data_IF_538958729152
#
_entry.id   IF_538958729152
#
_cell.length_a   1.000
_cell.length_b   1.000
_cell.length_c   1.000
_cell.angle_alpha   90.00
_cell.angle_beta   90.00
_cell.angle_gamma   90.00
#
_symmetry.space_group_name_H-M   'P 1'
#
loop_
_entity.id
_entity.type
_entity.pdbx_description
1 polymer ?
#
# COMPACT_ATOMS: atom_id res chain seq x y z
N UNK A 1 68.92 -17.38 -9.02
CA UNK A 1 67.76 -17.25 -7.46
C UNK A 1 66.33 -17.02 -8.59
N UNK A 2 65.19 -17.83 -9.41
CA UNK A 2 64.22 -17.30 -10.08
C UNK A 2 63.14 -17.10 -8.62
N UNK A 3 63.06 -15.85 -8.74
CA UNK A 3 61.65 -15.57 -7.53
C UNK A 3 60.51 -16.69 -7.77
N UNK A 4 60.28 -17.32 -7.40
CA UNK A 4 58.25 -18.01 -6.91
C UNK A 4 57.98 -17.14 -6.60
N UNK A 5 57.27 -16.36 -7.55
CA UNK A 5 56.01 -15.41 -7.18
C UNK A 5 55.07 -16.19 -6.60
N UNK A 6 54.71 -16.91 -5.28
CA UNK A 6 53.39 -16.97 -4.52
C UNK A 6 52.76 -16.61 -4.79
N UNK A 7 51.93 -17.16 -6.02
CA UNK A 7 50.10 -16.68 -6.30
C UNK A 7 49.50 -16.95 -5.01
N UNK A 8 48.72 -15.49 -4.73
CA UNK A 8 47.53 -15.84 -4.00
C UNK A 8 46.63 -16.84 -4.82
N UNK A 9 46.05 -17.82 -3.96
CA UNK A 9 45.00 -18.89 -4.37
C UNK A 9 43.92 -17.76 -4.55
N UNK A 10 43.49 -17.45 -5.92
CA UNK A 10 42.60 -16.73 -6.33
C UNK A 10 40.98 -17.52 -6.02
N UNK A 11 40.59 -17.28 -4.97
CA UNK A 11 39.28 -17.78 -4.47
C UNK A 11 38.29 -17.07 -5.21
N UNK A 12 38.07 -16.52 -6.12
CA UNK A 12 37.07 -15.78 -7.18
C UNK A 12 36.64 -16.96 -8.02
N UNK A 13 38.37 -17.29 -8.73
CA UNK A 13 37.92 -17.99 -10.40
C UNK A 13 38.08 -19.35 -10.06
N UNK A 14 37.89 -19.74 -8.63
CA UNK A 14 38.03 -21.46 -8.42
C UNK A 14 36.19 -21.60 -8.12
N UNK A 15 35.66 -20.82 -7.56
CA UNK A 15 34.20 -20.92 -7.75
C UNK A 15 33.47 -22.02 -8.87
N UNK A 16 32.48 -22.63 -7.96
CA UNK A 16 31.78 -23.35 -8.54
C UNK A 16 30.67 -22.91 -9.36
N UNK A 17 30.09 -23.42 -10.43
CA UNK A 17 29.33 -22.59 -11.34
C UNK A 17 28.18 -22.03 -10.50
N UNK A 18 27.05 -23.17 -9.68
CA UNK A 18 26.39 -23.11 -8.63
C UNK A 18 26.10 -21.99 -7.96
N UNK A 19 27.54 -21.29 -7.11
CA UNK A 19 28.19 -20.54 -6.68
C UNK A 19 28.08 -19.16 -6.92
N UNK A 20 28.54 -19.05 -8.25
CA UNK A 20 28.67 -17.95 -9.19
C UNK A 20 26.86 -17.57 -9.70
N UNK A 21 26.63 -18.69 -9.99
CA UNK A 21 25.28 -17.92 -10.46
C UNK A 21 24.34 -17.72 -9.14
N UNK A 22 24.61 -18.01 -8.13
CA UNK A 22 24.15 -17.74 -6.21
C UNK A 22 24.28 -16.37 -6.42
N UNK A 23 24.91 -16.36 -6.45
CA UNK A 23 26.24 -14.92 -5.58
C UNK A 23 25.93 -13.54 -7.14
N UNK A 24 25.55 -14.19 -8.31
CA UNK A 24 25.10 -12.78 -9.09
C UNK A 24 23.72 -13.24 -9.03
N UNK A 25 22.68 -13.62 -8.46
CA UNK A 25 21.12 -13.39 -8.71
C UNK A 25 21.02 -12.33 -7.49
N UNK A 26 21.73 -12.36 -6.47
CA UNK A 26 21.54 -11.48 -5.27
C UNK A 26 22.36 -9.73 -6.19
N UNK A 27 23.06 -9.89 -7.11
CA UNK A 27 23.47 -8.69 -7.80
C UNK A 27 22.48 -7.95 -8.89
N UNK A 28 22.54 -6.32 -9.04
CA UNK A 28 21.29 -5.51 -9.99
C UNK A 28 21.80 -6.28 -11.15
N UNK A 29 21.59 -5.94 -11.85
CA UNK A 29 21.55 -6.70 -13.89
C UNK A 29 22.86 -6.41 -13.99
N UNK A 30 22.89 -5.07 -14.06
CA UNK A 30 23.88 -3.97 -14.60
C UNK A 30 25.41 -4.83 -13.70
N UNK A 31 25.50 -4.77 -12.76
CA UNK A 31 27.01 -5.81 -11.73
C UNK A 31 27.01 -6.90 -11.76
N UNK A 32 25.85 -7.47 -11.77
CA UNK A 32 25.84 -8.96 -12.56
C UNK A 32 26.68 -9.15 -13.99
N UNK A 33 26.26 -8.35 -14.78
CA UNK A 33 27.20 -7.79 -15.95
C UNK A 33 28.36 -7.59 -16.11
N UNK A 34 28.57 -6.57 -15.20
CA UNK A 34 30.64 -6.37 -14.71
C UNK A 34 30.83 -7.48 -14.09
N UNK A 35 30.37 -8.21 -13.46
CA UNK A 35 31.04 -9.33 -12.73
C UNK A 35 31.69 -10.33 -14.23
N UNK A 36 31.19 -9.95 -15.29
CA UNK A 36 31.87 -10.85 -16.05
C UNK A 36 33.40 -10.42 -16.93
N UNK A 37 33.56 -9.20 -16.23
CA UNK A 37 35.04 -9.00 -16.34
C UNK A 37 36.07 -9.85 -15.61
N UNK A 38 35.51 -9.94 -14.39
CA UNK A 38 36.18 -11.17 -13.16
C UNK A 38 37.22 -12.15 -14.01
N UNK A 39 36.58 -12.70 -14.36
CA UNK A 39 37.48 -13.60 -15.98
C UNK A 39 36.46 -13.82 -16.99
N UNK A 40 37.19 -14.97 -17.36
CA UNK A 40 36.29 -16.09 -18.41
C UNK A 40 35.38 -16.90 -18.37
N UNK A 41 35.34 -17.41 -16.33
CA UNK A 41 34.31 -18.60 -16.12
C UNK A 41 32.85 -17.81 -15.94
N UNK A 42 33.09 -16.53 -15.20
CA UNK A 42 32.49 -15.64 -14.85
C UNK A 42 31.45 -14.91 -16.28
N UNK A 43 31.92 -14.85 -17.15
CA UNK A 43 31.79 -13.77 -18.33
C UNK A 43 30.08 -14.58 -18.63
N UNK A 44 29.89 -15.42 -19.08
CA UNK A 44 27.95 -15.74 -19.44
C UNK A 44 27.37 -16.37 -18.34
N UNK A 45 27.81 -16.37 -17.04
CA UNK A 45 27.06 -16.94 -15.73
C UNK A 45 25.71 -15.68 -15.36
N UNK A 46 25.74 -14.47 -15.78
CA UNK A 46 24.65 -13.24 -15.76
C UNK A 46 23.58 -13.72 -16.66
N UNK A 47 24.10 -14.26 -17.69
CA UNK A 47 22.97 -14.33 -18.42
C UNK A 47 22.25 -15.59 -18.51
N UNK A 48 21.81 -15.92 -17.45
CA UNK A 48 20.78 -17.11 -17.47
C UNK A 48 20.20 -16.88 -15.55
N UNK A 49 20.57 -15.51 -15.53
CA UNK A 49 20.25 -14.80 -14.04
C UNK A 49 18.17 -14.46 -14.69
N UNK A 50 17.38 -15.41 -13.22
CA UNK A 50 16.42 -15.92 -14.09
C UNK A 50 15.45 -14.85 -13.64
N UNK A 51 16.00 -13.45 -12.66
CA UNK A 51 15.25 -11.96 -12.27
C UNK A 51 15.90 -10.78 -13.11
N UNK A 52 15.56 -10.05 -14.17
CA UNK A 52 15.53 -9.12 -14.69
C UNK A 52 15.17 -7.71 -14.26
N UNK A 53 15.68 -7.02 -13.08
CA UNK A 53 15.30 -6.15 -12.63
C UNK A 53 15.87 -4.83 -13.47
N UNK A 54 15.18 -3.65 -13.65
CA UNK A 54 15.22 -2.41 -14.60
C UNK A 54 14.60 -1.20 -13.94
N UNK A 55 15.43 -0.72 -13.08
CA UNK A 55 14.92 0.28 -11.99
C UNK A 55 15.03 1.78 -11.88
N UNK A 56 15.23 2.42 -10.94
CA UNK A 56 15.84 3.25 -11.32
C UNK A 56 17.27 3.96 -11.17
N UNK A 57 17.58 2.47 -10.24
CA UNK A 57 19.06 2.67 -9.90
C UNK A 57 19.61 1.70 -11.28
N UNK A 58 19.02 1.28 -11.74
CA UNK A 58 19.71 0.58 -13.11
C UNK A 58 19.97 2.17 -14.16
N UNK A 59 18.59 3.05 -14.66
CA UNK A 59 18.90 4.05 -15.13
C UNK A 59 19.76 5.36 -14.45
N UNK A 60 19.98 5.55 -13.40
CA UNK A 60 21.15 6.54 -13.13
C UNK A 60 22.40 6.47 -13.54
N UNK A 61 22.48 4.96 -13.14
CA UNK A 61 23.58 4.46 -13.70
C UNK A 61 24.44 4.65 -15.43
N UNK A 62 23.16 5.06 -16.46
CA UNK A 62 23.55 5.53 -17.68
C UNK A 62 23.68 6.91 -17.41
N UNK A 63 23.17 7.75 -16.32
CA UNK A 63 23.34 9.21 -16.59
C UNK A 63 24.42 9.83 -16.65
N UNK A 64 25.61 9.19 -17.16
CA UNK A 64 27.18 10.22 -16.94
C UNK A 64 26.78 10.84 -18.84
N UNK A 65 25.74 11.36 -19.48
CA UNK A 65 25.36 12.59 -20.41
C UNK A 65 24.09 12.88 -20.16
N UNK A 66 24.05 14.37 -19.77
CA UNK A 66 22.94 15.39 -20.25
C UNK A 66 22.70 15.31 -21.44
N UNK A 67 21.92 14.54 -22.17
CA UNK A 67 21.38 14.71 -22.93
C UNK A 67 19.80 14.88 -23.17
N UNK A 68 19.37 15.14 -24.62
CA UNK A 68 17.96 15.10 -24.18
C UNK A 68 17.25 13.44 -24.37
N UNK A 69 16.09 14.12 -23.06
CA UNK A 69 15.27 13.13 -22.32
C UNK A 69 14.68 11.72 -23.77
N UNK A 70 14.96 12.02 -24.87
CA UNK A 70 14.69 11.03 -25.62
C UNK A 70 15.86 10.49 -26.00
N UNK A 71 16.81 10.54 -26.22
CA UNK A 71 17.98 9.96 -26.47
C UNK A 71 18.60 8.99 -25.26
N UNK A 72 18.18 9.82 -24.37
CA UNK A 72 18.08 8.33 -23.03
C UNK A 72 17.37 7.19 -22.93
N UNK A 73 16.01 8.01 -23.47
CA UNK A 73 15.39 6.29 -23.44
C UNK A 73 15.62 5.59 -24.55
N UNK A 74 15.89 6.03 -25.66
CA UNK A 74 16.54 4.82 -27.17
C UNK A 74 17.97 4.23 -26.03
N UNK A 75 18.71 4.78 -25.23
CA UNK A 75 20.10 4.26 -25.15
C UNK A 75 19.56 2.81 -23.53
N UNK A 76 18.49 3.44 -22.34
CA UNK A 76 17.92 2.91 -21.57
C UNK A 76 17.39 1.19 -22.20
N UNK A 77 16.31 1.62 -23.74
CA UNK A 77 15.73 0.61 -23.98
C UNK A 77 16.52 -0.44 -24.90
N UNK A 78 17.42 0.39 -25.77
CA UNK A 78 19.06 -0.52 -26.27
C UNK A 78 19.32 -1.26 -25.50
N UNK A 79 20.14 -1.07 -23.99
CA UNK A 79 20.44 -1.96 -23.07
C UNK A 79 19.66 -3.12 -22.70
N UNK A 80 18.46 -2.79 -22.51
CA UNK A 80 17.19 -3.63 -22.01
C UNK A 80 17.24 -4.65 -23.04
N UNK A 81 16.93 -4.44 -24.54
CA UNK A 81 16.70 -5.15 -25.47
C UNK A 81 18.05 -6.40 -25.61
N UNK A 82 19.61 -5.53 -25.54
CA UNK A 82 20.19 -6.04 -25.50
C UNK A 82 20.93 -7.41 -24.55
N UNK A 83 20.03 -6.79 -23.57
CA UNK A 83 20.37 -7.71 -21.71
C UNK A 83 19.30 -9.06 -22.43
N UNK A 84 17.84 -8.59 -22.96
CA UNK A 84 17.74 -9.99 -23.22
C UNK A 84 17.62 -10.62 -24.76
N UNK A 85 18.13 -9.75 -25.44
CA UNK A 85 18.89 -10.79 -26.57
C UNK A 85 20.15 -11.82 -26.03
N UNK A 86 20.64 -11.31 -25.19
CA UNK A 86 22.11 -12.82 -24.91
C UNK A 86 21.37 -13.11 -23.61
N UNK A 87 20.69 -12.98 -23.33
CA UNK A 87 20.24 -14.13 -22.39
C UNK A 87 19.55 -15.45 -22.76
N UNK A 88 20.12 -16.30 -21.94
CA UNK A 88 19.81 -17.99 -22.29
C UNK A 88 19.59 -18.52 -21.46
N UNK A 89 18.74 -18.13 -20.15
CA UNK A 89 18.05 -18.69 -19.31
C UNK A 89 16.44 -18.88 -18.70
N UNK A 90 15.74 -19.23 -18.51
CA UNK A 90 14.42 -18.97 -17.86
C UNK A 90 14.29 -17.21 -17.25
N UNK A 91 13.39 -16.68 -17.85
CA UNK A 91 12.92 -15.29 -17.12
C UNK A 91 12.64 -15.43 -16.23
N UNK A 92 11.97 -15.61 -15.02
CA UNK A 92 11.07 -15.89 -13.92
C UNK A 92 10.18 -14.67 -12.97
N UNK A 93 11.19 -13.53 -13.26
CA UNK A 93 10.53 -12.33 -12.50
C UNK A 93 11.46 -11.49 -13.80
N UNK A 94 10.63 -10.31 -14.44
CA UNK A 94 10.78 -9.42 -14.86
C UNK A 94 10.65 -8.03 -14.53
N UNK A 95 11.13 -7.13 -13.96
CA UNK A 95 10.53 -5.49 -13.74
C UNK A 95 11.12 -4.26 -14.60
N UNK A 96 10.31 -3.93 -15.12
CA UNK A 96 10.69 -2.52 -15.72
C UNK A 96 10.04 -1.37 -15.28
N UNK A 97 10.88 -0.35 -14.18
CA UNK A 97 10.22 0.61 -13.70
C UNK A 97 11.32 1.77 -13.48
N UNK A 98 11.23 2.21 -14.80
CA UNK A 98 11.83 3.56 -14.37
C UNK A 98 12.03 4.67 -14.91
N UNK A 99 11.45 5.92 -14.18
CA UNK A 99 10.91 7.51 -13.98
C UNK A 99 11.24 7.65 -15.29
N UNK A 100 10.44 8.71 -16.16
CA UNK A 100 10.83 9.30 -17.03
C UNK A 100 10.77 8.38 -18.50
N UNK A 101 10.50 7.11 -18.52
CA UNK A 101 10.69 6.21 -19.64
C UNK A 101 9.30 6.03 -20.27
N UNK A 102 9.65 6.31 -21.56
CA UNK A 102 8.18 6.42 -22.18
C UNK A 102 7.93 5.21 -22.78
N UNK A 103 6.65 5.06 -23.04
CA UNK A 103 6.22 3.63 -23.56
C UNK A 103 6.62 3.80 -25.23
N UNK A 104 7.25 2.30 -25.92
CA UNK A 104 6.76 2.37 -26.86
C UNK A 104 7.59 1.02 -27.75
N UNK A 105 7.35 0.52 -28.71
CA UNK A 105 7.12 -0.49 -29.75
C UNK A 105 8.04 -2.03 -29.20
N UNK A 106 9.26 -1.21 -28.60
CA UNK A 106 10.12 -2.17 -28.17
C UNK A 106 9.75 -3.24 -26.91
N UNK A 107 9.04 -2.17 -26.12
CA UNK A 107 7.65 -2.68 -24.88
C UNK A 107 6.87 -3.78 -25.42
N UNK A 108 6.43 -4.03 -26.31
CA UNK A 108 5.63 -4.65 -26.75
C UNK A 108 5.94 -6.37 -27.30
N UNK A 109 7.49 -6.30 -27.69
CA UNK A 109 8.10 -7.32 -28.21
C UNK A 109 8.49 -7.92 -26.98
N UNK A 110 8.98 -7.00 -26.15
CA UNK A 110 9.72 -7.47 -24.79
C UNK A 110 8.44 -8.50 -24.37
N UNK A 111 7.40 -7.86 -24.05
CA UNK A 111 5.80 -8.83 -23.59
C UNK A 111 5.85 -9.58 -24.20
N UNK A 112 5.62 -9.40 -25.59
CA UNK A 112 5.48 -11.10 -26.51
C UNK A 112 6.54 -11.93 -26.04
N UNK A 113 7.77 -11.88 -25.88
CA UNK A 113 8.61 -12.91 -25.52
C UNK A 113 8.70 -13.11 -24.13
N UNK A 114 8.26 -12.24 -23.65
CA UNK A 114 8.11 -12.81 -21.84
C UNK A 114 6.74 -13.52 -21.29
N UNK A 115 5.91 -13.42 -21.96
CA UNK A 115 4.58 -14.42 -22.19
C UNK A 115 5.01 -15.67 -22.51
N UNK A 116 5.61 -15.84 -23.48
CA UNK A 116 5.83 -16.84 -23.87
C UNK A 116 6.76 -17.79 -23.30
N UNK A 117 7.89 -16.90 -22.21
CA UNK A 117 8.91 -17.50 -21.40
C UNK A 117 8.76 -18.37 -19.83
N UNK A 118 7.43 -18.03 -19.89
CA UNK A 118 7.13 -18.69 -18.08
C UNK A 118 7.57 -17.32 -17.35
N UNK A 119 7.27 -16.38 -17.72
CA UNK A 119 7.23 -14.95 -16.64
C UNK A 119 5.99 -15.36 -15.42
N UNK A 120 6.40 -15.71 -14.15
CA UNK A 120 5.94 -15.59 -12.93
C UNK A 120 5.78 -14.57 -12.12
N UNK A 121 6.65 -13.75 -12.43
CA UNK A 121 6.42 -11.88 -11.65
C UNK A 121 6.78 -11.02 -12.88
N UNK A 122 5.87 -10.34 -13.01
CA UNK A 122 6.10 -9.09 -14.25
C UNK A 122 5.31 -7.65 -13.18
N UNK A 123 6.27 -7.11 -13.55
CA UNK A 123 6.43 -5.30 -12.72
C UNK A 123 6.50 -4.34 -14.83
N UNK A 124 5.35 -3.69 -14.64
CA UNK A 124 5.95 -2.65 -16.03
C UNK A 124 4.83 -1.31 -14.94
N UNK A 125 5.41 -0.48 -14.96
CA UNK A 125 5.48 0.83 -14.15
C UNK A 125 6.11 2.23 -15.82
N UNK A 126 4.66 2.80 -15.53
CA UNK A 126 4.79 4.34 -16.13
C UNK A 126 4.84 5.00 -15.07
N UNK A 127 5.46 6.15 -15.71
CA UNK A 127 5.72 7.37 -14.34
C UNK A 127 5.23 8.22 -15.31
N UNK A 128 3.92 8.33 -15.61
CA UNK A 128 3.42 8.95 -16.71
C UNK A 128 3.25 11.10 -15.67
N UNK A 129 3.38 12.04 -16.22
CA UNK A 129 2.65 13.30 -15.82
C UNK A 129 1.70 13.75 -15.33
N UNK A 130 0.58 13.24 -16.27
CA UNK A 130 -0.60 13.49 -16.28
C UNK A 130 -1.19 12.52 -15.80
N UNK A 131 -2.15 12.53 -14.64
CA UNK A 131 -3.37 11.70 -14.34
C UNK A 131 -4.38 11.58 -15.67
N UNK A 132 -5.02 10.51 -15.81
CA UNK A 132 -6.56 10.54 -16.72
C UNK A 132 -5.56 10.59 -18.68
N UNK A 133 -4.53 10.87 -18.64
CA UNK A 133 -4.17 10.37 -19.97
C UNK A 133 -4.09 8.97 -20.58
N UNK A 134 -4.44 8.46 -21.58
CA UNK A 134 -4.25 7.20 -22.33
C UNK A 134 -3.23 6.55 -21.91
N UNK A 135 -2.96 6.20 -20.98
CA UNK A 135 -1.45 4.96 -20.49
C UNK A 135 -1.16 4.39 -21.41
N UNK A 136 -0.07 3.43 -21.84
CA UNK A 136 -0.01 2.88 -22.57
C UNK A 136 -1.42 1.64 -22.63
N UNK A 137 -1.41 0.70 -23.88
CA UNK A 137 -2.28 0.24 -24.33
C UNK A 137 -1.26 -1.27 -23.78
N UNK A 138 -1.65 -2.12 -23.25
CA UNK A 138 -1.56 -3.40 -22.56
C UNK A 138 -1.44 -4.08 -24.10
N UNK A 139 0.04 -5.10 -24.15
CA UNK A 139 -0.26 -5.63 -25.03
C UNK A 139 -0.71 -7.57 -24.78
N UNK A 140 -1.59 -7.68 -25.91
CA UNK A 140 -2.55 -8.66 -26.04
C UNK A 140 -1.48 -9.90 -25.33
N UNK A 141 -0.28 -9.94 -25.54
CA UNK A 141 -0.05 -11.14 -25.47
C UNK A 141 0.33 -11.80 -24.15
N UNK A 142 0.42 -10.96 -23.15
CA UNK A 142 0.45 -10.57 -21.89
C UNK A 142 -0.54 -11.71 -20.87
N UNK A 143 -1.88 -11.78 -21.78
CA UNK A 143 -2.66 -12.44 -21.61
C UNK A 143 -2.60 -13.86 -21.92
N UNK A 144 -1.85 -14.36 -22.40
CA UNK A 144 -1.48 -15.38 -23.10
C UNK A 144 -0.46 -15.89 -21.40
N UNK A 145 0.00 -15.21 -20.49
CA UNK A 145 1.16 -15.54 -19.70
C UNK A 145 0.49 -16.55 -18.58
N UNK A 146 0.42 -18.10 -18.69
CA UNK A 146 -0.43 -18.68 -17.62
C UNK A 146 -0.06 -18.82 -16.24
N UNK A 147 1.80 -18.93 -16.21
CA UNK A 147 2.57 -19.25 -14.68
C UNK A 147 2.42 -17.59 -14.52
N UNK A 148 1.78 -16.52 -14.97
CA UNK A 148 2.05 -15.58 -13.95
C UNK A 148 1.19 -15.71 -12.50
N UNK A 149 2.04 -15.58 -11.50
CA UNK A 149 1.71 -15.29 -9.88
C UNK A 149 1.62 -13.68 -9.57
N UNK A 150 2.40 -13.41 -9.93
CA UNK A 150 2.05 -11.58 -9.86
C UNK A 150 2.27 -11.00 -11.06
N UNK A 151 1.60 -9.47 -10.74
CA UNK A 151 1.51 -8.71 -11.90
C UNK A 151 1.25 -7.36 -11.13
N UNK A 152 2.01 -6.62 -11.65
CA UNK A 152 2.21 -4.84 -10.84
C UNK A 152 2.25 -4.34 -12.28
N UNK A 153 0.92 -3.51 -12.46
CA UNK A 153 0.60 -2.32 -13.13
C UNK A 153 0.55 -1.31 -13.01
N UNK A 154 1.85 0.01 -13.63
CA UNK A 154 1.30 1.58 -13.58
C UNK A 154 1.00 2.23 -14.62
N UNK A 155 0.11 3.08 -14.60
CA UNK A 155 -0.54 3.71 -16.13
C UNK A 155 -0.71 3.32 -17.13
N UNK A 156 -0.73 1.98 -17.30
CA UNK A 156 -1.04 0.97 -18.59
C UNK A 156 -2.63 0.67 -18.14
N UNK A 157 -3.13 0.75 -19.28
CA UNK A 157 -4.85 0.53 -20.02
C UNK A 157 -4.49 -0.85 -19.54
N UNK A 158 -5.67 -1.04 -18.95
CA UNK A 158 -5.91 -3.21 -18.59
C UNK A 158 -7.36 -3.89 -19.16
N UNK A 159 -7.05 -3.68 -20.63
CA UNK A 159 -8.21 -4.26 -21.01
C UNK A 159 -8.06 -5.77 -21.62
N UNK A 160 -8.73 -6.84 -20.86
CA UNK A 160 -8.32 -8.28 -21.41
C UNK A 160 -8.96 -8.74 -22.80
N UNK A 161 -8.24 -9.38 -23.52
CA UNK A 161 -9.06 -9.61 -25.12
C UNK A 161 -10.43 -10.65 -24.73
N UNK A 162 -11.10 -10.91 -25.41
CA UNK A 162 -12.41 -11.62 -25.55
C UNK A 162 -11.95 -12.89 -25.37
N UNK A 163 -11.04 -13.13 -25.75
CA UNK A 163 -10.54 -14.78 -25.68
C UNK A 163 -9.43 -15.08 -24.59
N UNK A 164 -9.50 -14.43 -23.34
CA UNK A 164 -9.01 -14.26 -22.23
C UNK A 164 -10.12 -14.59 -21.58
N UNK A 165 -9.19 -16.64 -20.78
CA UNK A 165 -9.99 -17.54 -19.99
C UNK A 165 -9.08 -17.11 -18.74
N UNK A 166 -8.52 -16.15 -18.15
CA UNK A 166 -8.28 -15.76 -16.97
C UNK A 166 -6.26 -16.19 -16.68
N UNK A 167 -6.28 -16.01 -15.08
CA UNK A 167 -4.94 -16.54 -14.91
C UNK A 167 -4.97 -17.09 -13.52
N UNK A 168 -5.10 -18.25 -13.71
CA UNK A 168 -5.13 -19.57 -13.42
C UNK A 168 -4.28 -19.81 -12.20
N UNK A 169 -3.18 -19.09 -12.17
CA UNK A 169 -1.88 -19.58 -10.79
C UNK A 169 -1.60 -17.49 -9.95
N UNK A 170 -2.74 -16.58 -10.64
CA UNK A 170 -1.98 -15.36 -10.08
C UNK A 170 -2.87 -15.35 -8.46
N UNK A 171 -1.64 -14.71 -8.00
CA UNK A 171 -2.01 -14.86 -6.18
C UNK A 171 -2.02 -13.04 -6.10
N UNK A 172 -0.96 -12.29 -6.66
CA UNK A 172 -0.86 -10.61 -6.29
C UNK A 172 -1.42 -10.26 -7.91
N UNK A 173 -2.07 -9.09 -7.44
CA UNK A 173 -2.73 -8.45 -8.50
C UNK A 173 -2.45 -6.89 -8.01
N UNK A 174 -1.49 -5.95 -8.42
CA UNK A 174 -1.38 -4.64 -7.97
C UNK A 174 -1.54 -3.86 -9.23
N UNK A 175 -2.53 -2.74 -9.10
CA UNK A 175 -2.90 -1.94 -10.41
C UNK A 175 -2.55 -0.64 -9.84
N UNK A 176 -2.08 0.47 -10.55
CA UNK A 176 -1.78 1.59 -9.98
C UNK A 176 -1.98 2.79 -11.04
N UNK A 177 -3.06 3.84 -10.73
CA UNK A 177 -3.16 4.95 -11.57
C UNK A 177 -3.63 3.96 -13.09
N UNK A 178 -4.62 3.08 -13.16
CA UNK A 178 -5.17 2.48 -14.27
C UNK A 178 -6.76 2.41 -14.43
N UNK A 179 -6.93 2.92 -15.11
CA UNK A 179 -8.54 2.98 -15.85
C UNK A 179 -8.90 1.73 -15.99
N UNK A 180 -9.57 1.19 -15.30
CA UNK A 180 -10.84 0.05 -15.06
C UNK A 180 -12.10 -0.68 -15.80
N UNK A 181 -11.40 -1.32 -16.37
CA UNK A 181 -13.33 -2.06 -17.56
C UNK A 181 -14.27 -1.44 -16.37
N UNK A 182 -15.53 -1.71 -16.52
CA UNK A 182 -16.94 -1.47 -16.14
C UNK A 182 -16.91 -2.53 -15.12
N UNK A 183 -16.79 -4.05 -16.00
CA UNK A 183 -16.86 -5.40 -14.96
C UNK A 183 -15.73 -5.82 -14.77
N UNK A 184 -14.63 -5.03 -14.21
CA UNK A 184 -13.75 -5.57 -14.07
C UNK A 184 -13.67 -6.66 -12.66
N UNK A 185 -14.34 -6.03 -12.00
CA UNK A 185 -14.55 -7.13 -10.56
C UNK A 185 -15.63 -8.07 -10.56
N UNK A 186 -16.90 -7.94 -11.83
CA UNK A 186 -17.82 -9.05 -11.99
C UNK A 186 -17.02 -10.09 -12.75
N UNK A 187 -16.49 -9.74 -14.15
CA UNK A 187 -15.86 -10.36 -15.49
C UNK A 187 -14.78 -11.29 -14.82
N UNK A 188 -13.75 -10.07 -14.64
CA UNK A 188 -12.14 -10.52 -14.54
C UNK A 188 -11.60 -11.05 -13.12
N UNK A 189 -12.16 -10.27 -12.06
CA UNK A 189 -11.89 -11.17 -11.16
C UNK A 189 -11.96 -12.64 -10.87
N UNK A 190 -13.32 -13.01 -11.16
CA UNK A 190 -13.52 -14.85 -10.80
C UNK A 190 -12.94 -15.36 -12.05
N UNK A 191 -12.64 -15.03 -13.30
CA UNK A 191 -11.06 -15.77 -13.76
C UNK A 191 -9.63 -15.81 -13.38
N UNK A 192 -9.69 -14.91 -11.78
CA UNK A 192 -8.17 -15.43 -11.06
C UNK A 192 -8.43 -15.92 -9.80
N UNK A 193 -8.79 -17.37 -10.09
CA UNK A 193 -9.17 -18.13 -8.73
C UNK A 193 -8.00 -18.18 -7.84
N UNK A 194 -7.22 -17.91 -7.82
CA UNK A 194 -6.07 -18.20 -6.72
C UNK A 194 -5.48 -16.64 -6.52
N UNK A 195 -6.08 -15.37 -6.69
CA UNK A 195 -6.13 -14.74 -6.04
C UNK A 195 -6.09 -14.34 -4.55
N UNK A 196 -4.85 -13.92 -3.66
CA UNK A 196 -4.87 -13.60 -2.36
C UNK A 196 -4.77 -12.37 -1.79
N UNK A 197 -4.15 -11.81 -3.02
CA UNK A 197 -3.63 -9.54 -2.82
C UNK A 197 -4.10 -9.51 -3.91
N UNK A 198 -5.31 -8.22 -4.06
CA UNK A 198 -6.01 -7.17 -4.87
C UNK A 198 -5.16 -5.90 -4.45
N UNK A 199 -4.39 -5.38 -5.17
CA UNK A 199 -4.10 -3.57 -5.00
C UNK A 199 -4.79 -2.75 -6.02
N UNK A 200 -5.84 -2.01 -5.74
CA UNK A 200 -6.27 -0.89 -6.62
C UNK A 200 -5.70 0.36 -6.29
N UNK A 201 -5.22 1.56 -6.70
CA UNK A 201 -4.22 2.69 -6.28
C UNK A 201 -4.56 3.30 -7.35
N UNK A 202 -5.00 4.83 -7.35
CA UNK A 202 -5.51 6.06 -8.05
C UNK A 202 -6.48 5.65 -9.16
N UNK A 203 -7.04 4.19 -8.55
CA UNK A 203 -7.69 3.50 -10.29
C UNK A 203 -9.15 4.72 -10.39
N UNK A 204 -8.99 4.72 -11.31
CA UNK A 204 -10.71 4.85 -11.62
C UNK A 204 -11.79 4.47 -11.40
N UNK A 205 -12.73 3.75 -11.26
CA UNK A 205 -13.86 2.48 -11.55
C UNK A 205 -14.94 3.32 -12.29
N UNK A 206 -15.19 2.07 -12.44
CA UNK A 206 -16.69 2.90 -12.92
C UNK A 206 -17.56 3.07 -12.66
N UNK A 207 -18.45 4.26 -13.15
CA UNK A 207 -19.72 4.72 -11.91
C UNK A 207 -20.70 3.29 -11.64
N UNK A 208 -20.58 2.83 -10.34
CA UNK A 208 -21.44 1.69 -9.95
C UNK A 208 -20.44 1.01 -8.33
N UNK A 209 -21.33 0.13 -8.28
CA UNK A 209 -21.21 -0.54 -7.50
C UNK A 209 -20.19 -2.04 -7.54
N UNK A 210 -18.84 -1.82 -6.87
CA UNK A 210 -17.81 -2.73 -6.44
C UNK A 210 -18.48 -4.22 -5.96
N UNK A 211 -18.96 -4.88 -6.92
CA UNK A 211 -19.39 -6.46 -6.68
C UNK A 211 -18.20 -7.08 -6.56
N UNK A 212 -17.55 -7.67 -5.60
CA UNK A 212 -16.35 -8.28 -5.48
C UNK A 212 -16.64 -10.30 -4.90
N UNK A 213 -16.58 -11.00 -6.01
CA UNK A 213 -16.22 -12.25 -5.22
C UNK A 213 -15.33 -12.76 -5.32
N UNK A 214 -14.28 -12.58 -5.05
CA UNK A 214 -12.58 -13.22 -4.40
C UNK A 214 -12.56 -14.79 -3.00
N UNK A 215 -12.94 -15.82 -3.23
CA UNK A 215 -13.03 -16.43 -2.16
C UNK A 215 -11.86 -16.61 -1.71
N UNK A 216 -10.43 -16.55 -2.03
CA UNK A 216 -9.25 -16.70 -1.63
C UNK A 216 -8.40 -15.78 -1.05
N UNK A 217 -9.53 -14.44 -1.27
CA UNK A 217 -8.40 -12.83 -1.42
C UNK A 217 -8.18 -12.71 -0.05
N UNK A 218 -7.10 -12.47 0.74
CA UNK A 218 -6.90 -12.34 2.15
C UNK A 218 -6.37 -10.69 2.19
N UNK A 219 -6.22 -10.23 1.54
CA UNK A 219 -5.94 -8.95 0.93
C UNK A 219 -6.60 -8.15 0.09
N UNK A 220 -7.52 -6.80 0.45
CA UNK A 220 -8.19 -5.69 -0.29
C UNK A 220 -7.39 -4.45 -0.02
N UNK A 221 -6.73 -3.70 -1.09
CA UNK A 221 -6.93 -2.44 -0.89
C UNK A 221 -7.29 -2.07 -2.42
N UNK A 222 -8.14 -0.83 -2.48
CA UNK A 222 -8.86 0.00 -2.80
C UNK A 222 -8.42 1.49 -2.79
N UNK A 223 -7.69 2.52 -3.53
CA UNK A 223 -7.42 4.04 -3.39
C UNK A 223 -7.88 4.76 -4.90
N UNK A 224 -9.37 5.24 -4.83
CA UNK A 224 -10.16 5.77 -5.83
C UNK A 224 -11.48 6.24 -5.86
N UNK A 225 -12.22 6.35 -6.81
CA UNK A 225 -13.47 6.91 -7.01
C UNK A 225 -14.30 5.67 -6.92
N UNK A 226 -15.34 5.11 -6.35
CA UNK A 226 -16.15 4.16 -6.20
C UNK A 226 -17.93 4.98 -5.69
N UNK A 227 -18.83 4.55 -6.17
CA UNK A 227 -19.91 4.50 -5.68
C UNK A 227 -20.20 3.54 -4.22
N UNK A 228 -20.17 2.30 -4.47
CA UNK A 228 -20.38 1.31 -3.22
C UNK A 228 -19.61 0.44 -3.23
N UNK A 229 -19.42 -0.55 -1.99
CA UNK A 229 -18.48 -1.65 -2.46
C UNK A 229 -19.18 -2.85 -1.55
N UNK A 230 -19.69 -3.56 -1.95
CA UNK A 230 -19.65 -5.41 -1.50
C UNK A 230 -19.14 -6.25 -1.87
N UNK A 231 -19.16 -7.45 -0.72
CA UNK A 231 -17.92 -8.95 -0.92
C UNK A 231 -18.91 -10.08 -0.77
N UNK A 232 -19.74 -10.35 -1.82
CA UNK A 232 -20.35 -11.43 -1.57
C UNK A 232 -19.98 -12.73 -1.22
N UNK A 233 -18.62 -12.84 -1.36
CA UNK A 233 -18.21 -14.46 -1.01
C UNK A 233 -16.89 -14.22 -0.98
N UNK A 234 -16.15 -13.59 0.36
CA UNK A 234 -14.69 -13.25 1.01
C UNK A 234 -14.67 -13.99 2.18
N UNK A 235 -14.45 -15.06 2.63
CA UNK A 235 -14.48 -15.71 4.04
C UNK A 235 -13.12 -15.62 4.48
N UNK A 236 -11.96 -15.42 3.49
CA UNK A 236 -10.56 -15.61 3.69
C UNK A 236 -9.98 -13.64 4.10
N UNK A 237 -10.70 -12.81 3.87
CA UNK A 237 -10.49 -11.51 3.98
C UNK A 237 -10.18 -10.87 5.32
N UNK A 238 -9.09 -11.11 5.67
CA UNK A 238 -8.38 -10.44 6.93
C UNK A 238 -8.09 -8.78 6.64
N UNK A 239 -7.43 -8.10 5.50
CA UNK A 239 -6.72 -7.11 5.58
C UNK A 239 -7.90 -6.39 4.42
N UNK A 240 -8.85 -5.13 4.73
CA UNK A 240 -9.25 -4.50 3.87
C UNK A 240 -8.14 -2.81 4.12
N UNK A 241 -8.34 -2.15 2.76
CA UNK A 241 -8.05 -0.71 3.24
C UNK A 241 -8.68 0.08 2.05
N UNK A 242 -9.31 0.69 2.48
CA UNK A 242 -10.16 1.72 1.72
C UNK A 242 -10.40 2.91 1.95
N UNK A 243 -9.81 4.16 0.56
CA UNK A 243 -9.81 5.27 0.28
C UNK A 243 -10.43 6.02 -0.66
N UNK A 244 -11.99 6.61 -0.38
CA UNK A 244 -12.16 7.05 -1.31
C UNK A 244 -11.62 8.71 -1.73
N UNK A 245 -11.71 9.00 -3.04
CA UNK A 245 -11.73 10.46 -3.06
C UNK A 245 -12.68 11.20 -3.67
N UNK A 246 -13.86 10.70 -3.98
CA UNK A 246 -14.97 11.41 -4.49
C UNK A 246 -16.05 10.47 -4.68
N UNK A 247 -17.04 9.93 -3.85
CA UNK A 247 -18.47 9.43 -3.79
C UNK A 247 -19.92 9.33 -2.81
N UNK A 248 -20.54 8.55 -3.17
CA UNK A 248 -21.90 8.77 -2.11
C UNK A 248 -21.65 7.56 -1.38
N UNK A 249 -22.30 7.36 -0.15
CA UNK A 249 -22.40 6.63 0.67
C UNK A 249 -22.84 4.94 0.56
N UNK A 250 -21.93 4.45 1.03
CA UNK A 250 -21.74 2.98 0.97
C UNK A 250 -22.47 2.14 2.23
N UNK A 251 -23.22 1.59 2.01
CA UNK A 251 -24.08 0.77 3.41
C UNK A 251 -23.00 -0.09 4.04
N UNK A 252 -22.26 0.25 5.24
CA UNK A 252 -20.94 -0.23 5.69
C UNK A 252 -21.97 -1.08 6.79
N UNK A 253 -23.07 -1.19 7.02
CA UNK A 253 -23.73 -2.44 8.27
C UNK A 253 -23.57 -3.92 7.31
N UNK A 254 -24.16 -3.59 5.88
CA UNK A 254 -23.96 -4.63 4.90
C UNK A 254 -22.38 -4.83 4.72
N UNK A 255 -21.10 -4.17 4.56
CA UNK A 255 -19.81 -4.08 4.01
C UNK A 255 -19.53 -4.49 5.40
N UNK A 256 -19.69 -4.67 6.87
CA UNK A 256 -18.82 -5.40 8.13
C UNK A 256 -20.03 -6.84 8.06
N UNK A 257 -21.03 -6.71 8.24
CA UNK A 257 -21.40 -8.35 7.87
C UNK A 257 -21.28 -8.99 6.99
N UNK A 258 -20.61 -8.70 5.82
CA UNK A 258 -19.75 -9.13 5.03
C UNK A 258 -18.34 -9.87 5.25
N UNK A 259 -18.17 -9.71 6.19
CA UNK A 259 -16.28 -9.85 6.38
C UNK A 259 -16.23 -9.95 7.20
N UNK A 260 -16.22 -11.30 7.76
CA UNK A 260 -16.45 -12.65 9.25
C UNK A 260 -14.97 -12.48 9.53
N UNK A 261 -13.98 -12.77 8.59
CA UNK A 261 -12.46 -12.76 9.43
C UNK A 261 -11.74 -11.86 8.90
N UNK A 262 -12.35 -10.53 9.22
CA UNK A 262 -11.29 -9.11 9.19
C UNK A 262 -10.64 -8.59 10.41
N UNK A 263 -9.70 -8.54 10.11
CA UNK A 263 -8.58 -8.61 11.09
C UNK A 263 -8.03 -6.90 11.36
N UNK A 264 -7.77 -6.54 9.98
CA UNK A 264 -7.25 -5.53 10.02
C UNK A 264 -8.20 -4.29 8.95
N UNK A 265 -8.31 -3.03 9.47
CA UNK A 265 -9.27 -2.48 8.59
C UNK A 265 -8.32 -0.94 8.36
N UNK A 266 -8.11 -0.64 7.12
CA UNK A 266 -7.77 0.77 7.15
C UNK A 266 -8.58 1.79 6.28
N UNK A 267 -9.54 3.06 6.36
CA UNK A 267 -10.19 4.11 6.24
C UNK A 267 -9.71 5.05 5.83
N UNK A 268 -10.04 6.49 4.90
CA UNK A 268 -10.03 7.46 5.23
C UNK A 268 -10.93 8.27 5.89
N UNK A 269 -10.48 9.59 5.91
CA UNK A 269 -11.63 10.61 6.24
C UNK A 269 -12.74 10.75 5.32
N UNK A 270 -12.85 10.58 4.19
CA UNK A 270 -14.33 10.53 2.99
C UNK A 270 -14.79 9.53 3.50
N UNK A 271 -14.38 8.50 3.32
CA UNK A 271 -15.53 7.22 4.04
C UNK A 271 -16.24 7.25 5.52
N UNK A 272 -15.16 8.34 6.53
CA UNK A 272 -16.24 8.42 7.45
C UNK A 272 -17.02 9.64 7.39
N UNK A 273 -16.71 10.28 6.46
CA UNK A 273 -17.52 11.53 6.92
C UNK A 273 -18.58 11.51 5.96
N UNK A 274 -18.78 10.42 4.88
CA UNK A 274 -19.99 9.97 4.28
C UNK A 274 -20.96 8.92 5.27
N UNK A 275 -20.46 8.33 5.91
CA UNK A 275 -20.90 7.93 6.91
C UNK A 275 -21.97 8.48 8.01
N UNK A 276 -21.30 9.96 8.35
CA UNK A 276 -21.56 10.76 9.08
C UNK A 276 -23.18 11.36 8.70
N UNK A 277 -23.05 11.16 7.80
CA UNK A 277 -24.06 11.98 6.35
C UNK A 277 -25.42 10.93 6.40
N UNK A 278 -25.83 9.66 6.74
CA UNK A 278 -26.48 8.79 6.55
C UNK A 278 -27.83 8.73 7.62
N UNK A 279 -27.61 9.39 8.89
CA UNK A 279 -28.65 9.15 9.82
C UNK A 279 -27.96 10.01 11.10
N UNK A 280 -29.12 11.01 11.34
CA UNK A 280 -29.04 11.76 12.26
C UNK A 280 -28.54 10.97 14.07
N UNK A 281 -29.32 9.93 14.04
CA UNK A 281 -29.30 8.60 15.15
C UNK A 281 -28.49 8.04 14.35
N UNK A 282 -27.05 8.30 14.22
CA UNK A 282 -26.10 6.87 14.42
C UNK A 282 -25.53 6.26 15.36
N UNK A 283 -25.73 4.92 15.65
CA UNK A 283 -25.81 4.32 16.57
C UNK A 283 -24.62 4.20 16.99
N UNK A 284 -24.66 3.89 18.79
CA UNK A 284 -23.14 4.17 19.48
C UNK A 284 -22.43 2.52 19.34
N UNK A 285 -23.13 1.95 18.93
CA UNK A 285 -22.31 0.49 18.19
C UNK A 285 -23.22 -0.45 17.19
N UNK A 286 -22.49 -0.40 16.12
CA UNK A 286 -22.98 -1.28 15.21
C UNK A 286 -23.78 -2.54 15.16
N UNK A 287 -25.14 -3.04 14.61
CA UNK A 287 -25.74 -4.05 14.92
C UNK A 287 -24.89 -5.35 15.32
N UNK A 288 -24.30 -5.25 14.23
CA UNK A 288 -22.87 -6.61 14.77
C UNK A 288 -21.93 -6.42 14.84
N UNK A 289 -21.10 -6.45 16.26
CA UNK A 289 -19.85 -6.45 16.40
C UNK A 289 -18.93 -7.38 15.44
N UNK A 290 -17.63 -6.36 15.28
CA UNK A 290 -16.12 -6.74 14.20
C UNK A 290 -15.64 -7.62 15.23
N UNK A 291 -15.81 -8.66 15.49
CA UNK A 291 -15.05 -9.34 16.78
C UNK A 291 -14.24 -9.82 16.35
N UNK A 292 -13.83 -9.87 15.13
CA UNK A 292 -12.48 -10.51 14.63
C UNK A 292 -11.27 -9.27 14.66
N UNK A 293 -11.67 -7.87 14.60
CA UNK A 293 -10.51 -7.06 13.91
C UNK A 293 -9.52 -6.43 15.47
N UNK A 294 -8.56 -6.52 14.83
CA UNK A 294 -7.32 -6.41 15.49
C UNK A 294 -6.35 -4.59 15.79
N UNK A 295 -6.69 -4.56 14.32
CA UNK A 295 -5.95 -2.99 13.89
C UNK A 295 -6.95 -2.47 12.87
N UNK A 296 -6.99 -0.83 13.75
CA UNK A 296 -7.63 -0.06 12.93
C UNK A 296 -6.80 0.88 12.67
N UNK A 297 -6.61 0.96 11.45
CA UNK A 297 -5.87 2.34 10.99
C UNK A 297 -6.51 3.57 10.55
N UNK A 298 -6.44 4.83 10.90
CA UNK A 298 -7.60 5.81 10.20
C UNK A 298 -6.69 6.54 9.23
N UNK A 299 -6.57 7.28 8.23
CA UNK A 299 -6.23 7.77 7.40
C UNK A 299 -6.71 9.30 7.16
N UNK A 300 -5.54 10.78 7.19
CA UNK A 300 -6.43 11.73 6.80
C UNK A 300 -7.69 12.56 7.52
N UNK A 301 -7.43 11.86 8.90
CA UNK A 301 -8.81 12.16 9.71
C UNK A 301 -9.22 13.91 10.35
N UNK A 302 -10.17 14.53 10.32
CA UNK A 302 -10.19 15.57 10.51
C UNK A 302 -11.63 15.65 11.43
N UNK A 303 -11.69 15.96 12.49
CA UNK A 303 -12.85 15.97 13.53
C UNK A 303 -13.38 17.85 13.14
N UNK A 304 -14.26 18.01 12.14
CA UNK A 304 -14.87 18.58 11.78
C UNK A 304 -16.23 18.62 11.81
N UNK A 305 -16.84 18.12 12.96
CA UNK A 305 -18.32 17.67 13.36
C UNK A 305 -18.51 16.91 14.27
N UNK A 306 -19.16 17.00 15.30
CA UNK A 306 -20.48 16.13 15.92
C UNK A 306 -20.30 14.41 15.29
N UNK A 307 -20.46 14.23 13.99
CA UNK A 307 -20.92 13.30 13.11
C UNK A 307 -20.00 12.32 13.21
N UNK A 308 -18.57 12.95 13.04
CA UNK A 308 -17.71 12.54 12.22
C UNK A 308 -17.16 11.80 13.89
N UNK A 309 -17.56 12.19 14.93
CA UNK A 309 -16.71 12.07 16.59
C UNK A 309 -17.81 10.69 16.95
N UNK A 310 -19.35 10.82 16.39
CA UNK A 310 -19.91 9.49 16.17
C UNK A 310 -19.48 8.42 15.87
N UNK A 311 -19.36 8.47 14.56
CA UNK A 311 -19.05 7.45 13.32
C UNK A 311 -17.71 6.60 14.40
N UNK A 312 -16.40 7.59 14.47
CA UNK A 312 -15.08 7.11 15.25
C UNK A 312 -15.68 6.52 15.77
N UNK A 313 -16.19 6.78 17.32
CA UNK A 313 -16.67 6.40 18.24
C UNK A 313 -17.62 4.45 18.02
N UNK A 314 -17.93 4.78 17.41
CA UNK A 314 -19.17 3.72 17.00
C UNK A 314 -18.36 2.77 16.76
N UNK A 315 -17.09 3.08 15.71
CA UNK A 315 -16.67 1.83 15.14
C UNK A 315 -15.55 1.36 16.23
N UNK A 316 -14.75 2.14 17.32
CA UNK A 316 -14.34 1.71 18.14
C UNK A 316 -15.20 0.88 19.25
N UNK A 317 -16.29 1.46 19.53
CA UNK A 317 -16.94 0.85 20.21
C UNK A 317 -17.69 -0.59 19.49
N UNK A 318 -17.80 -0.94 18.27
CA UNK A 318 -17.97 -2.07 17.91
C UNK A 318 -16.82 -3.01 17.57
N UNK A 319 -15.42 -2.61 18.26
CA UNK A 319 -14.20 -3.44 17.97
C UNK A 319 -13.76 -3.56 19.45
N UNK A 320 -14.33 -5.14 20.04
CA UNK A 320 -14.23 -5.55 21.51
C UNK A 320 -12.82 -5.63 21.46
N UNK A 321 -12.03 -6.28 20.32
CA UNK A 321 -10.80 -7.04 20.59
C UNK A 321 -9.37 -6.51 20.15
N UNK A 322 -10.04 -4.71 19.86
CA UNK A 322 -8.88 -3.80 19.13
C UNK A 322 -7.59 -4.27 19.63
N UNK A 323 -6.26 -4.76 19.15
CA UNK A 323 -4.82 -4.43 19.59
C UNK A 323 -4.40 -3.30 19.52
N UNK A 324 -4.50 -2.52 18.29
CA UNK A 324 -3.99 -1.37 17.81
C UNK A 324 -4.71 -0.43 17.02
N UNK A 325 -5.13 0.94 17.45
CA UNK A 325 -5.61 2.01 16.63
C UNK A 325 -4.47 3.11 16.39
N UNK A 326 -4.43 3.42 15.20
CA UNK A 326 -3.56 4.31 14.33
C UNK A 326 -4.89 5.15 13.76
N UNK A 327 -4.56 6.64 14.32
CA UNK A 327 -5.07 7.88 13.94
C UNK A 327 -4.29 8.79 13.07
N UNK A 328 -3.85 9.05 11.85
CA UNK A 328 -3.13 9.52 11.20
C UNK A 328 -4.26 11.11 11.22
N UNK A 329 -3.85 12.33 11.66
CA UNK A 329 -5.04 13.57 11.07
C UNK A 329 -4.61 13.98 9.54
N UNK A 330 -5.87 14.86 9.05
CA UNK A 330 -5.08 15.87 8.17
C UNK A 330 -4.11 16.64 8.26
N UNK A 331 -3.13 16.99 7.64
CA UNK A 331 -1.97 17.97 7.93
C UNK A 331 -2.30 19.35 7.50
N UNK A 332 -2.62 19.99 8.23
CA UNK A 332 -3.50 21.60 7.87
C UNK A 332 -3.52 22.40 9.68
N UNK A 333 -4.11 23.24 9.07
CA UNK A 333 -4.71 24.47 10.09
C UNK A 333 -6.07 24.05 10.85
N UNK A 334 -6.26 23.66 11.54
CA UNK A 334 -7.96 23.09 11.73
C UNK A 334 -8.61 24.74 11.14
N UNK A 335 -9.76 24.00 10.19
CA UNK A 335 -10.10 25.41 9.80
C UNK A 335 -11.24 26.32 10.74
N UNK A 336 -11.04 27.25 10.64
CA UNK A 336 -11.90 28.60 11.93
C UNK A 336 -13.01 27.90 11.84
N UNK A 337 -13.56 26.83 12.51
CA UNK A 337 -14.80 26.31 12.67
C UNK A 337 -15.45 27.20 13.82
N UNK A 338 -16.73 27.61 14.08
CA UNK A 338 -17.42 28.35 14.98
C UNK A 338 -17.08 27.20 16.03
N UNK A 339 -16.67 27.89 17.61
CA UNK A 339 -16.89 26.56 18.54
C UNK A 339 -18.12 26.57 19.04
N UNK A 340 -18.54 25.43 18.93
CA UNK A 340 -19.86 24.71 18.50
C UNK A 340 -19.61 24.19 20.08
N UNK A 341 -20.95 24.77 21.02
CA UNK A 341 -21.12 24.78 22.20
C UNK A 341 -21.54 23.63 22.83
N UNK A 342 -22.16 22.35 21.99
CA UNK A 342 -22.28 20.93 21.42
C UNK A 342 -20.81 20.08 22.53
N UNK A 343 -21.28 19.60 23.33
CA UNK A 343 -20.35 18.43 24.00
C UNK A 343 -20.07 17.50 23.24
N UNK A 344 -18.47 17.46 23.18
CA UNK A 344 -17.89 16.16 22.20
C UNK A 344 -18.86 15.12 22.49
N UNK A 345 -19.07 14.12 21.59
CA UNK A 345 -19.05 12.89 21.60
C UNK A 345 -18.50 11.85 22.40
N UNK A 346 -17.16 12.13 22.25
CA UNK A 346 -15.90 10.92 22.89
C UNK A 346 -16.03 12.01 24.42
N UNK A 347 -16.51 13.11 24.67
CA UNK A 347 -16.63 13.70 26.46
C UNK A 347 -17.68 13.21 26.83
N UNK A 348 -18.97 12.60 25.90
CA UNK A 348 -19.95 12.29 26.59
C UNK A 348 -19.85 10.55 27.43
N UNK A 349 -18.95 9.87 26.79
CA UNK A 349 -18.81 8.75 27.21
C UNK A 349 -17.41 8.67 27.96
N UNK A 350 -16.69 9.93 28.27
CA UNK A 350 -15.57 10.05 29.12
C UNK A 350 -16.73 10.07 30.69
N UNK A 351 -17.59 10.92 30.56
CA UNK A 351 -18.40 11.53 31.29
C UNK A 351 -19.32 10.52 31.52
N UNK A 352 -19.21 9.38 31.23
CA UNK A 352 -20.74 8.15 31.44
C UNK A 352 -20.08 7.40 32.54
N UNK A 353 -20.99 7.12 33.31
CA UNK A 353 -20.30 6.54 35.10
C UNK A 353 -20.23 4.83 34.59
N UNK A 354 -20.54 4.36 33.49
CA UNK A 354 -20.32 3.11 33.65
C UNK A 354 -19.12 3.11 32.15
N UNK A 355 -18.16 1.88 32.97
CA UNK A 355 -16.75 1.47 32.00
C UNK A 355 -17.61 1.33 30.26
N UNK A 356 -17.45 1.64 29.74
CA UNK A 356 -17.74 1.27 28.15
C UNK A 356 -17.34 -0.36 27.49
N UNK A 357 -16.60 -0.63 28.17
CA UNK A 357 -16.15 -1.71 28.46
C UNK A 357 -15.00 -2.20 27.04
N UNK A 358 -14.88 -1.62 26.59
CA UNK A 358 -14.59 -1.51 24.62
C UNK A 358 -12.80 -1.01 25.41
N UNK A 359 -11.61 -1.31 24.40
CA UNK A 359 -9.99 -1.01 24.52
C UNK A 359 -9.37 -2.17 25.43
N UNK A 360 -10.49 -3.16 26.15
CA UNK A 360 -9.70 -3.75 27.09
C UNK A 360 -8.58 -4.99 26.30
N UNK A 361 -8.24 -4.78 25.27
CA UNK A 361 -7.10 -5.78 24.57
C UNK A 361 -6.25 -4.65 24.08
N UNK A 362 -6.35 -3.51 23.73
CA UNK A 362 -5.31 -2.30 23.05
C UNK A 362 -4.40 -2.38 24.02
N UNK A 363 -3.41 -2.50 23.06
CA UNK A 363 -1.76 -2.15 23.54
C UNK A 363 -0.91 -1.49 22.60
N UNK A 364 -1.34 -0.51 22.05
CA UNK A 364 -1.05 0.14 20.76
C UNK A 364 -1.50 1.55 20.60
N UNK A 365 -1.39 2.76 20.60
CA UNK A 365 -2.29 3.80 20.35
C UNK A 365 -1.75 4.66 19.74
N UNK A 366 -1.40 5.15 18.54
CA UNK A 366 -1.20 6.36 17.78
C UNK A 366 -1.95 7.44 17.37
N UNK A 367 -1.07 8.42 17.50
CA UNK A 367 -1.98 9.30 16.90
C UNK A 367 -0.76 10.38 15.82
N UNK A 368 -0.83 10.35 14.80
CA UNK A 368 -0.21 11.05 13.61
C UNK A 368 -0.77 12.43 13.43
N UNK A 369 0.66 13.64 12.99
CA UNK A 369 -0.76 14.77 12.74
C UNK A 369 -1.47 15.78 13.63
N UNK A 370 -1.58 15.59 15.18
CA UNK A 370 -1.99 16.00 15.74
C UNK A 370 -1.98 17.85 15.71
N UNK A 371 -3.04 18.36 15.67
CA UNK A 371 -2.77 19.74 15.89
C UNK A 371 -3.17 20.32 17.19
N UNK A 372 -3.66 19.14 18.04
CA UNK A 372 -3.70 19.44 19.71
C UNK A 372 -5.25 20.30 19.82
N UNK A 373 -6.04 20.02 18.99
CA UNK A 373 -7.87 20.10 19.10
C UNK A 373 -8.30 19.83 20.07
N UNK A 374 -9.41 20.04 21.01
CA UNK A 374 -10.34 19.17 21.92
C UNK A 374 -10.18 18.35 21.65
N UNK A 375 -10.93 17.80 20.65
CA UNK A 375 -11.36 16.73 20.24
C UNK A 375 -10.14 15.54 19.74
N UNK A 376 -8.93 15.62 19.02
CA UNK A 376 -8.22 15.11 19.53
C UNK A 376 -7.75 15.06 20.78
N UNK A 377 -7.50 16.18 21.60
CA UNK A 377 -7.18 15.66 23.27
C UNK A 377 -8.21 14.48 23.90
N UNK A 378 -9.53 15.17 23.88
CA UNK A 378 -10.68 14.01 24.09
C UNK A 378 -10.23 12.83 23.96
N UNK A 379 -9.97 12.39 22.63
CA UNK A 379 -9.77 11.07 21.96
C UNK A 379 -8.71 10.99 22.94
N UNK A 380 -7.61 11.39 23.15
CA UNK A 380 -6.11 10.49 23.87
C UNK A 380 -6.38 10.61 25.12
N UNK A 381 -7.28 11.25 26.12
CA UNK A 381 -7.82 10.68 27.11
C UNK A 381 -8.72 9.92 27.19
N UNK A 382 -10.02 9.38 26.22
CA UNK A 382 -10.77 8.66 26.35
C UNK A 382 -9.70 7.20 26.58
N UNK A 383 -8.71 7.06 24.96
CA UNK A 383 -7.98 5.86 25.45
C UNK A 383 -7.29 5.73 26.70
N UNK A 384 -6.76 6.70 27.24
CA UNK A 384 -5.77 6.35 27.95
C UNK A 384 -6.76 5.91 29.86
N UNK A 385 -8.01 6.57 29.11
CA UNK A 385 -9.35 5.98 30.66
C UNK A 385 -9.69 4.91 30.39
N UNK A 386 -9.48 4.05 29.26
CA UNK A 386 -10.16 3.00 29.09
C UNK A 386 -9.64 1.89 28.58
N UNK A 387 -8.16 2.33 28.30
CA UNK A 387 -7.01 0.77 27.84
C UNK A 387 -6.41 0.48 28.74
N UNK A 388 -6.48 -0.60 29.68
CA UNK A 388 -6.06 -0.85 30.58
C UNK A 388 -4.47 -1.60 30.95
N UNK A 389 -4.23 -2.44 29.54
CA UNK A 389 -3.05 -3.11 29.35
C UNK A 389 -2.37 -2.28 28.12
N UNK A 390 -2.01 -0.94 27.84
CA UNK A 390 -2.34 -0.51 26.90
C UNK A 390 -0.47 -0.14 27.11
N UNK A 391 0.45 -0.38 26.27
CA UNK A 391 2.16 -0.30 26.38
C UNK A 391 2.58 0.72 25.98
N UNK A 392 1.91 1.01 24.33
CA UNK A 392 2.79 2.39 23.75
C UNK A 392 1.42 3.24 23.45
N UNK A 393 1.82 4.22 23.39
CA UNK A 393 1.20 5.47 22.80
C UNK A 393 2.24 6.24 22.11
N UNK A 394 2.29 6.50 20.94
CA UNK A 394 2.72 7.60 20.29
C UNK A 394 1.98 8.68 19.83
N UNK A 395 2.55 9.80 19.85
CA UNK A 395 1.93 11.15 19.45
C UNK A 395 2.58 11.84 19.08
N UNK A 396 2.73 11.84 17.63
CA UNK A 396 3.65 13.03 16.29
C UNK A 396 2.49 14.40 16.23
N UNK A 397 3.53 15.49 17.05
CA UNK A 397 2.59 16.56 16.55
C UNK A 397 2.84 16.97 14.65
N UNK A 398 1.81 18.03 14.24
CA UNK A 398 2.08 18.31 13.17
C UNK A 398 3.13 18.85 12.70
N UNK A 399 3.80 18.74 11.75
CA UNK A 399 5.07 19.53 11.45
C UNK A 399 5.28 21.06 11.59
N UNK A 400 4.07 21.65 10.99
CA UNK A 400 4.38 23.36 10.99
C UNK A 400 4.27 23.94 12.56
N UNK A 401 3.54 22.95 13.80
CA UNK A 401 3.72 23.40 15.08
C UNK A 401 4.53 23.99 15.50
N UNK A 402 4.30 25.65 16.60
CA UNK A 402 5.76 25.85 17.10
C UNK A 402 5.84 25.05 18.69
N UNK A 403 6.62 24.62 18.62
CA UNK A 403 7.60 24.55 19.61
C UNK A 403 6.80 24.61 20.97
N UNK A 404 6.54 26.18 21.00
CA UNK A 404 5.52 26.62 22.69
C UNK A 404 4.22 25.62 22.58
N UNK A 405 3.89 25.23 21.12
CA UNK A 405 2.15 24.56 21.39
C UNK A 405 2.39 23.32 21.84
N UNK A 406 3.97 22.42 21.04
CA UNK A 406 4.18 21.49 21.04
C UNK A 406 4.30 21.49 22.76
N UNK A 407 4.64 22.20 23.01
CA UNK A 407 5.75 21.98 24.73
C UNK A 407 3.81 22.32 25.30
N UNK A 408 2.87 23.08 25.18
CA UNK A 408 2.05 23.14 26.19
C UNK A 408 0.93 21.54 25.88
N UNK A 409 0.91 20.90 24.42
CA UNK A 409 0.30 19.88 24.44
C UNK A 409 1.01 18.56 25.45
N UNK A 410 2.35 18.63 25.34
CA UNK A 410 2.88 17.27 26.23
C UNK A 410 2.39 17.35 27.62
N UNK A 411 2.89 18.83 28.03
CA UNK A 411 2.25 19.37 29.52
C UNK A 411 0.96 18.59 29.82
N UNK A 412 -0.13 18.96 28.82
CA UNK A 412 -1.46 19.03 29.09
C UNK A 412 -1.65 17.29 29.22
N UNK A 413 -1.24 16.00 27.84
CA UNK A 413 -1.47 14.70 28.43
C UNK A 413 -0.28 14.49 29.19
N UNK A 414 0.44 14.69 29.42
CA UNK A 414 1.17 14.05 30.57
C UNK A 414 0.25 14.33 31.97
N UNK A 415 -0.94 15.19 32.03
CA UNK A 415 -1.66 15.27 33.22
C UNK A 415 -2.81 14.52 33.41
N UNK A 416 -3.23 13.61 32.16
CA UNK A 416 -4.06 12.81 31.92
C UNK A 416 -3.95 11.67 32.56
N UNK A 417 -4.84 11.16 33.66
CA UNK A 417 -5.32 9.83 34.05
C UNK A 417 -5.25 8.84 33.29
N UNK A 418 -3.87 7.45 33.55
CA UNK A 418 -4.25 6.66 33.16
C UNK A 418 -4.48 5.21 33.73
N UNK A 419 -5.36 4.67 33.08
CA UNK A 419 -5.13 2.97 33.79
C UNK A 419 -4.15 2.48 33.53
N UNK A 420 -3.74 2.15 32.48
CA UNK A 420 -2.59 0.71 32.48
C UNK A 420 -1.04 2.02 33.16
N UNK A 421 -0.67 1.41 34.17
CA UNK A 421 0.57 1.74 34.81
C UNK A 421 1.73 1.37 33.62
N UNK A 422 1.88 0.53 32.91
CA UNK A 422 3.15 0.29 31.90
C UNK A 422 3.03 1.27 30.97
N UNK A 423 2.24 1.89 30.52
CA UNK A 423 2.29 2.27 28.89
C UNK A 423 3.11 3.63 28.73
N UNK A 424 3.79 3.28 28.35
CA UNK A 424 4.46 3.97 27.78
C UNK A 424 4.32 5.52 26.64
N UNK A 425 4.86 6.36 27.24
CA UNK A 425 4.16 7.42 26.38
C UNK A 425 5.22 8.14 25.40
N UNK A 426 5.34 8.08 23.68
CA UNK A 426 6.59 8.70 23.29
C UNK A 426 5.80 10.07 22.40
N UNK A 427 6.80 11.01 22.79
CA UNK A 427 6.39 11.95 21.41
C UNK A 427 7.14 12.52 20.67
N UNK A 428 6.70 12.21 19.24
CA UNK A 428 8.14 12.73 18.36
C UNK A 428 7.23 14.55 17.82
N UNK A 429 8.69 14.99 17.21
CA UNK A 429 7.62 16.15 16.71
C UNK A 429 9.23 16.62 15.63
N UNK A 430 8.77 17.49 14.35
CA UNK A 430 10.16 17.78 13.91
C UNK A 430 10.56 19.21 14.69
N UNK A 431 12.02 19.18 15.06
CA UNK A 431 12.36 20.43 15.83
C UNK A 431 13.79 20.63 14.57
N UNK A 432 12.62 21.27 13.20
CA UNK A 432 13.57 21.93 12.05
C UNK A 432 13.69 23.27 13.00
N UNK A 433 14.72 23.28 13.97
CA UNK A 433 15.37 24.34 14.45
C UNK A 433 17.10 23.94 14.61
N UNK A 434 17.39 23.89 13.09
CA UNK A 434 19.08 24.83 12.81
C UNK A 434 19.23 24.46 11.48
#
# INVERSE_FOLDING_TARGET
MKRVCEASDDRITSLPADVIHHILAFLPIKDAAKASTLSRKWRHHWRSIPRLVFDHGFARNLEEDVGESSAMNNRIMLNICTALLVHDGPITKFELSIPGLCACREIDHIILHLSSNGVQDFTLMFYCRYIGTAGYQMHTSLFSALHLKSLTLRSCAFTPPTWFTGFSMLTNLQLINVILPSDFFKEFLPKCPMLESLRAIECSAPAGRLEIVAPFLKYFTFVGSFLDVCFEYAPLLSYVSLDLAESNTPDMVSLFASLPALQQLLVNYDILKFLAQGDRNFPTRLPTPIEGLKVLETISIVFDGLEMERVFVCLIMSSPNLRSLTVQMESGEPPDLPVNDEVSSIRRLLEAEDSPGCLQYLREFRIDDTCGCQAELDLVRFVLATAPILQSIHITAYYKMDTKKVMKLMKEVMHYKRVSKEAELIFNWNDDED
#
